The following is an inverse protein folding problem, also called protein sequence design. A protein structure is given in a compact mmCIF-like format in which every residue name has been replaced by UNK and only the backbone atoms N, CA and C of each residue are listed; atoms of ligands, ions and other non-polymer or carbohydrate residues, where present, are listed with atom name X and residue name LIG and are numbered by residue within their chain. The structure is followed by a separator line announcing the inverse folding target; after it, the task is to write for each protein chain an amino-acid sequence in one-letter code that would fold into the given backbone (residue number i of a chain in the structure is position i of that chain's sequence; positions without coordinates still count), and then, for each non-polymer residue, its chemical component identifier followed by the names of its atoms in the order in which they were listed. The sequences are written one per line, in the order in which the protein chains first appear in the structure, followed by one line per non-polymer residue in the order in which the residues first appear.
data_IF_537329544958
#
_entry.id   IF_537329544958
#
_cell.length_a   1.000
_cell.length_b   1.000
_cell.length_c   1.000
_cell.angle_alpha   90.00
_cell.angle_beta   90.00
_cell.angle_gamma   90.00
#
_symmetry.space_group_name_H-M   'P 1'
#
loop_
_entity.id
_entity.type
_entity.pdbx_description
1 polymer ?
#
# COMPACT_ATOMS: atom_id res chain seq x y z
N UNK A 1 -45.86 -89.25 -21.21
CA UNK A 1 -46.37 -88.21 -22.05
C UNK A 1 -45.92 -86.92 -21.47
N UNK A 2 -45.13 -86.33 -20.68
CA UNK A 2 -45.26 -84.76 -20.52
C UNK A 2 -43.82 -83.95 -20.91
N UNK A 3 -44.53 -83.08 -21.53
CA UNK A 3 -44.06 -81.74 -22.08
C UNK A 3 -43.58 -80.73 -21.32
N UNK A 4 -42.07 -81.24 -21.35
CA UNK A 4 -40.81 -79.94 -21.04
C UNK A 4 -41.09 -78.94 -21.36
N UNK A 5 -41.31 -78.08 -21.18
CA UNK A 5 -41.09 -76.36 -21.28
C UNK A 5 -39.64 -75.73 -21.12
N UNK A 6 -39.39 -75.68 -22.04
CA UNK A 6 -37.73 -74.47 -22.04
C UNK A 6 -37.87 -72.99 -21.92
N UNK A 7 -37.60 -72.87 -20.47
CA UNK A 7 -37.65 -71.33 -20.21
C UNK A 7 -36.72 -70.67 -20.54
N UNK A 8 -35.84 -69.92 -21.92
CA UNK A 8 -35.19 -69.10 -22.07
C UNK A 8 -34.61 -67.45 -21.22
N UNK A 9 -33.91 -67.68 -20.53
CA UNK A 9 -33.39 -66.56 -19.54
C UNK A 9 -32.96 -65.60 -20.52
N UNK A 10 -32.96 -64.27 -20.77
CA UNK A 10 -32.63 -63.28 -21.57
C UNK A 10 -31.54 -62.69 -20.60
N UNK A 11 -30.41 -62.73 -20.12
CA UNK A 11 -29.37 -61.74 -19.58
C UNK A 11 -28.99 -60.48 -20.20
N UNK A 12 -29.73 -59.64 -19.57
CA UNK A 12 -29.57 -57.67 -20.05
C UNK A 12 -27.67 -57.62 -19.24
N UNK A 13 -26.90 -57.79 -20.41
CA UNK A 13 -25.82 -56.80 -19.76
C UNK A 13 -25.86 -56.08 -20.02
N UNK A 14 -26.04 -54.92 -18.93
CA UNK A 14 -25.93 -53.25 -18.47
C UNK A 14 -24.21 -52.81 -18.26
N UNK A 15 -23.86 -52.66 -20.06
CA UNK A 15 -22.53 -52.06 -20.28
C UNK A 15 -22.68 -50.83 -19.09
N UNK A 16 -21.99 -50.80 -17.93
CA UNK A 16 -21.25 -49.68 -17.05
C UNK A 16 -20.14 -49.31 -18.37
N UNK A 17 -20.53 -47.99 -19.41
CA UNK A 17 -19.54 -47.19 -19.44
C UNK A 17 -18.42 -46.17 -18.47
N UNK A 18 -17.60 -46.75 -18.14
CA UNK A 18 -16.99 -45.63 -17.14
C UNK A 18 -16.48 -44.70 -18.09
N UNK A 19 -17.41 -43.16 -18.32
CA UNK A 19 -16.96 -42.37 -18.32
C UNK A 19 -15.51 -41.80 -17.65
N UNK A 20 -14.21 -41.84 -18.37
CA UNK A 20 -13.15 -41.86 -18.05
C UNK A 20 -12.84 -40.33 -18.55
N UNK A 21 -13.34 -39.26 -17.49
CA UNK A 21 -12.87 -38.07 -18.02
C UNK A 21 -11.24 -37.70 -17.91
N UNK A 22 -11.08 -38.01 -19.42
CA UNK A 22 -9.17 -37.60 -19.05
C UNK A 22 -9.56 -36.27 -18.98
N UNK A 23 -8.86 -35.50 -18.16
CA UNK A 23 -8.61 -34.16 -17.65
C UNK A 23 -7.96 -33.59 -19.01
N UNK A 24 -8.33 -33.22 -20.07
CA UNK A 24 -8.07 -32.33 -20.81
C UNK A 24 -6.42 -31.43 -20.13
N UNK A 25 -5.41 -32.14 -20.76
CA UNK A 25 -4.22 -31.01 -20.39
C UNK A 25 -4.34 -29.94 -20.95
N UNK A 26 -4.52 -29.29 -19.98
CA UNK A 26 -4.61 -27.50 -20.15
C UNK A 26 -3.23 -27.11 -20.64
N UNK A 27 -3.66 -25.98 -21.57
CA UNK A 27 -2.65 -25.63 -22.69
C UNK A 27 -1.98 -24.71 -21.76
N UNK A 28 -0.08 -25.25 -21.71
CA UNK A 28 0.55 -24.57 -21.33
C UNK A 28 0.39 -23.01 -21.50
N UNK A 29 -0.05 -22.37 -22.35
CA UNK A 29 -0.50 -20.98 -22.23
C UNK A 29 -1.52 -20.64 -23.13
N UNK A 30 -2.51 -19.37 -22.73
CA UNK A 30 -4.03 -19.12 -22.52
C UNK A 30 -3.47 -17.41 -23.12
N UNK A 31 -4.09 -17.20 -23.75
CA UNK A 31 -4.34 -15.80 -24.48
C UNK A 31 -5.55 -15.32 -23.29
N UNK A 32 -5.99 -14.07 -23.06
CA UNK A 32 -6.48 -13.29 -22.47
C UNK A 32 -8.03 -13.65 -22.78
N UNK A 33 -8.22 -13.64 -24.31
CA UNK A 33 -9.70 -13.76 -24.24
C UNK A 33 -10.25 -15.72 -24.01
N UNK A 34 -9.35 -16.33 -24.32
CA UNK A 34 -9.38 -17.88 -23.87
C UNK A 34 -9.55 -17.76 -22.27
N UNK A 35 -8.51 -17.36 -21.23
CA UNK A 35 -9.09 -17.20 -20.43
C UNK A 35 -10.29 -17.06 -19.39
N UNK A 36 -10.49 -15.60 -20.34
CA UNK A 36 -11.71 -15.10 -19.68
C UNK A 36 -12.74 -15.44 -20.45
N UNK A 37 -12.86 -16.14 -21.32
CA UNK A 37 -14.07 -17.44 -21.65
C UNK A 37 -14.46 -18.58 -20.71
N UNK A 38 -13.14 -19.07 -19.86
CA UNK A 38 -12.97 -19.79 -18.44
C UNK A 38 -13.33 -19.26 -17.14
N UNK A 39 -13.79 -17.81 -17.42
CA UNK A 39 -14.28 -17.47 -16.14
C UNK A 39 -12.92 -17.14 -15.08
N UNK A 40 -11.66 -17.37 -16.01
CA UNK A 40 -10.17 -17.52 -14.98
C UNK A 40 -9.92 -16.18 -14.65
N UNK A 41 -8.56 -16.42 -13.61
CA UNK A 41 -7.92 -14.93 -12.91
C UNK A 41 -6.50 -14.76 -13.73
N UNK A 42 -6.26 -13.76 -13.80
CA UNK A 42 -4.64 -13.15 -14.32
C UNK A 42 -4.18 -12.71 -12.87
N UNK A 43 -2.96 -13.19 -13.15
CA UNK A 43 -2.12 -12.94 -12.08
C UNK A 43 -0.62 -12.65 -12.91
N UNK A 44 -0.27 -11.12 -12.22
CA UNK A 44 0.83 -10.49 -12.58
C UNK A 44 1.93 -10.51 -11.41
N UNK A 45 2.85 -11.71 -12.03
CA UNK A 45 4.10 -12.11 -11.22
C UNK A 45 5.23 -11.28 -10.48
N UNK A 46 5.02 -10.26 -11.45
CA UNK A 46 6.16 -8.75 -11.04
C UNK A 46 5.84 -8.48 -9.52
N UNK A 47 6.85 -7.47 -9.44
CA UNK A 47 7.16 -6.72 -8.33
C UNK A 47 6.31 -5.71 -8.13
N UNK A 48 5.46 -5.28 -7.18
CA UNK A 48 4.83 -4.37 -6.87
C UNK A 48 4.94 -2.96 -8.05
N UNK A 49 6.12 -2.24 -7.75
CA UNK A 49 6.57 -1.49 -8.46
C UNK A 49 6.19 -1.31 -10.21
N UNK A 50 6.21 -2.36 -10.15
CA UNK A 50 5.91 -2.71 -12.02
C UNK A 50 4.62 -2.89 -12.09
N UNK A 51 3.63 -3.53 -11.44
CA UNK A 51 2.35 -3.60 -11.16
C UNK A 51 1.46 -2.23 -11.56
N UNK A 52 2.52 -1.83 -10.36
CA UNK A 52 2.16 -0.13 -10.02
C UNK A 52 2.05 0.62 -11.21
N UNK A 53 2.95 0.65 -12.15
CA UNK A 53 3.25 1.45 -13.20
C UNK A 53 4.55 1.92 -13.38
N UNK A 54 5.53 1.69 -12.94
CA UNK A 54 7.17 1.48 -13.58
C UNK A 54 7.27 0.48 -14.18
N UNK A 55 7.92 1.41 -15.27
CA UNK A 55 8.59 0.41 -16.28
C UNK A 55 9.44 -0.58 -16.35
N UNK A 56 9.53 -1.68 -16.77
CA UNK A 56 10.57 -2.69 -16.50
C UNK A 56 11.95 -2.01 -17.22
N UNK A 57 11.96 -1.39 -18.11
CA UNK A 57 12.81 -0.50 -18.99
C UNK A 57 12.49 0.52 -19.40
N UNK A 58 13.57 1.78 -19.47
CA UNK A 58 12.86 3.05 -20.23
C UNK A 58 11.82 3.15 -21.26
N UNK A 59 11.77 2.42 -21.94
CA UNK A 59 11.33 2.25 -23.15
C UNK A 59 9.81 1.28 -22.84
N UNK A 60 9.89 0.28 -21.78
CA UNK A 60 9.20 -0.64 -21.59
C UNK A 60 7.83 -0.31 -21.06
N UNK A 61 6.60 -1.08 -21.42
CA UNK A 61 5.29 -1.05 -20.89
C UNK A 61 5.00 -0.23 -19.37
N UNK A 62 4.40 -0.28 -19.36
CA UNK A 62 4.26 0.90 -17.75
C UNK A 62 2.50 -0.02 -17.39
N UNK A 63 2.29 -0.38 -16.30
CA UNK A 63 1.12 -0.81 -15.47
C UNK A 63 0.78 -2.64 -15.37
N UNK A 64 -0.03 -3.19 -15.45
CA UNK A 64 -0.91 -3.97 -15.49
C UNK A 64 -2.40 -4.96 -16.01
N UNK A 65 -2.57 -5.65 -16.69
CA UNK A 65 -3.35 -5.82 -17.39
C UNK A 65 -4.88 -6.07 -16.55
N UNK A 66 -5.80 -5.26 -16.66
CA UNK A 66 -6.76 -4.84 -16.52
C UNK A 66 -7.45 -6.16 -15.52
N UNK A 67 -7.84 -5.98 -14.38
CA UNK A 67 -8.08 -6.90 -13.24
C UNK A 67 -7.30 -7.99 -12.84
N UNK A 68 -6.19 -7.64 -12.99
CA UNK A 68 -4.89 -8.70 -12.39
C UNK A 68 -4.92 -8.51 -11.26
N UNK A 69 -4.70 -9.56 -10.34
CA UNK A 69 -3.99 -9.89 -9.11
C UNK A 69 -2.50 -9.47 -9.35
N UNK A 70 -1.84 -8.31 -8.28
CA UNK A 70 -0.48 -8.63 -8.38
C UNK A 70 -0.27 -10.23 -7.16
N UNK A 71 0.74 -11.01 -7.55
CA UNK A 71 1.13 -12.18 -6.73
C UNK A 71 2.90 -11.99 -7.07
N UNK A 72 3.56 -11.38 -6.45
CA UNK A 72 4.60 -11.22 -6.82
C UNK A 72 5.95 -12.60 -6.41
N UNK A 73 6.41 -12.59 -7.04
CA UNK A 73 7.18 -14.47 -6.61
C UNK A 73 8.03 -13.60 -5.59
N UNK A 74 8.65 -12.39 -5.60
CA UNK A 74 9.62 -11.90 -4.44
C UNK A 74 8.80 -11.82 -2.70
N UNK A 75 7.24 -11.92 -2.97
CA UNK A 75 6.60 -12.03 -1.65
C UNK A 75 6.63 -13.60 -1.60
N UNK A 76 7.00 -15.01 -2.24
CA UNK A 76 6.81 -16.20 -1.36
C UNK A 76 7.64 -16.61 -0.44
N UNK A 77 8.78 -16.21 -0.69
CA UNK A 77 10.05 -16.14 0.46
C UNK A 77 9.49 -16.22 1.91
N UNK A 78 8.12 -15.17 2.16
CA UNK A 78 7.87 -14.63 3.62
C UNK A 78 6.36 -14.95 3.76
N UNK A 79 6.15 -15.56 2.98
CA UNK A 79 4.55 -15.96 2.88
C UNK A 79 4.26 -17.24 2.97
N UNK A 80 3.82 -17.78 4.52
CA UNK A 80 3.46 -19.09 4.44
C UNK A 80 2.25 -19.73 3.97
N UNK A 81 1.70 -21.15 3.93
CA UNK A 81 1.18 -21.57 3.33
C UNK A 81 0.11 -21.28 3.22
N UNK A 82 -0.36 -21.04 4.78
CA UNK A 82 -2.20 -19.87 5.31
C UNK A 82 -2.25 -18.62 5.12
N UNK A 83 -1.17 -17.87 4.74
CA UNK A 83 -0.72 -16.27 3.82
C UNK A 83 -1.60 -16.80 2.63
N UNK A 84 -0.86 -17.43 2.04
CA UNK A 84 -1.56 -17.33 0.72
C UNK A 84 -2.39 -18.30 0.26
N UNK A 85 -2.81 -19.15 1.14
CA UNK A 85 -4.50 -19.61 1.53
C UNK A 85 -5.55 -18.49 1.23
N UNK A 86 -5.14 -17.69 2.23
CA UNK A 86 -6.09 -16.11 3.19
C UNK A 86 -6.24 -15.28 1.82
N UNK A 87 -4.98 -14.91 0.93
CA UNK A 87 -4.35 -14.26 -0.06
C UNK A 87 -5.05 -14.68 -1.23
N UNK A 88 -5.40 -16.04 -1.38
CA UNK A 88 -6.41 -16.22 -2.55
C UNK A 88 -8.09 -16.37 -2.30
N UNK A 89 -8.18 -16.60 -1.22
CA UNK A 89 -9.74 -16.54 -0.29
C UNK A 89 -9.77 -15.37 -0.52
N UNK A 90 -9.32 -14.46 -0.11
CA UNK A 90 -9.95 -13.17 -0.37
C UNK A 90 -10.03 -12.68 -1.27
N UNK A 91 -9.14 -13.02 -2.72
CA UNK A 91 -9.51 -12.42 -3.99
C UNK A 91 -10.35 -13.70 -4.59
N UNK A 92 -11.11 -14.24 -3.63
CA UNK A 92 -12.41 -15.39 -4.71
C UNK A 92 -11.30 -16.50 -5.40
N UNK A 93 -10.26 -16.54 -5.42
CA UNK A 93 -9.64 -17.90 -6.06
C UNK A 93 -9.94 -19.47 -5.52
N UNK A 94 -10.45 -19.93 -6.86
CA UNK A 94 -10.07 -21.35 -6.22
C UNK A 94 -9.49 -22.22 -6.87
N UNK A 95 -9.34 -23.39 -6.09
CA UNK A 95 -8.35 -24.57 -6.39
C UNK A 95 -8.48 -24.98 -8.09
N UNK A 96 -9.89 -25.33 -8.45
CA UNK A 96 -10.28 -25.75 -9.76
C UNK A 96 -10.53 -24.18 -11.04
N UNK A 97 -10.37 -23.20 -10.83
CA UNK A 97 -10.82 -21.71 -11.30
C UNK A 97 -9.21 -21.95 -12.05
N UNK A 98 -9.37 -21.56 -13.47
CA UNK A 98 -8.15 -21.42 -14.37
C UNK A 98 -7.44 -20.32 -13.93
N UNK A 99 -6.11 -20.24 -13.62
CA UNK A 99 -5.29 -18.98 -13.56
C UNK A 99 -4.11 -18.91 -14.67
N UNK A 100 -3.93 -17.91 -15.23
CA UNK A 100 -3.02 -17.29 -15.98
C UNK A 100 -1.84 -16.55 -15.48
N UNK A 101 -0.49 -16.89 -15.31
CA UNK A 101 0.73 -16.17 -14.60
C UNK A 101 1.31 -15.59 -16.10
N UNK A 102 1.80 -13.90 -15.47
CA UNK A 102 2.17 -13.31 -16.74
C UNK A 102 3.50 -12.48 -15.74
N UNK A 103 4.71 -12.17 -15.94
CA UNK A 103 6.03 -11.66 -16.11
C UNK A 103 7.11 -12.18 -16.91
N UNK A 104 8.24 -12.45 -15.65
CA UNK A 104 9.51 -13.29 -16.49
C UNK A 104 9.01 -15.14 -15.96
N UNK A 105 9.80 -15.47 -16.72
CA UNK A 105 9.54 -17.14 -16.81
C UNK A 105 9.94 -17.38 -15.62
N UNK A 106 10.85 -17.33 -14.93
CA UNK A 106 11.13 -17.50 -13.27
C UNK A 106 10.43 -17.30 -12.60
N UNK A 107 10.11 -15.99 -12.66
CA UNK A 107 9.04 -15.55 -11.56
C UNK A 107 7.35 -16.22 -11.81
N UNK A 108 7.11 -16.53 -12.91
CA UNK A 108 6.09 -17.47 -13.44
C UNK A 108 6.28 -19.22 -12.89
N UNK A 109 7.47 -19.27 -13.52
CA UNK A 109 7.68 -20.80 -12.76
C UNK A 109 7.59 -21.45 -10.99
N UNK A 110 8.07 -19.86 -10.37
CA UNK A 110 8.28 -19.79 -8.47
C UNK A 110 6.36 -19.57 -8.42
N UNK A 111 5.89 -18.87 -9.31
CA UNK A 111 4.50 -18.32 -8.69
C UNK A 111 3.81 -19.62 -8.83
N UNK A 112 3.95 -20.37 -9.77
CA UNK A 112 3.20 -21.82 -10.40
C UNK A 112 3.16 -23.02 -9.51
N UNK A 113 4.61 -23.20 -8.91
CA UNK A 113 4.84 -24.14 -8.32
C UNK A 113 4.24 -23.81 -6.81
N UNK A 114 3.90 -22.51 -6.25
CA UNK A 114 3.48 -22.08 -4.71
C UNK A 114 2.07 -22.44 -4.86
N UNK A 115 1.43 -22.33 -6.35
CA UNK A 115 0.02 -22.22 -6.02
C UNK A 115 -0.28 -23.48 -6.57
N UNK A 116 -0.14 -24.52 -7.24
CA UNK A 116 0.28 -25.90 -6.98
C UNK A 116 0.12 -26.92 -6.25
N UNK A 117 0.93 -26.25 -5.35
CA UNK A 117 1.46 -26.61 -3.77
C UNK A 117 0.17 -26.47 -3.05
N UNK A 118 -0.35 -25.33 -3.20
CA UNK A 118 -1.52 -24.82 -2.45
C UNK A 118 -2.82 -25.86 -3.21
N UNK A 119 -2.96 -26.56 -3.69
CA UNK A 119 -3.93 -27.19 -4.74
C UNK A 119 -4.77 -26.86 -6.09
N UNK A 120 -3.83 -25.29 -6.35
CA UNK A 120 -4.69 -25.10 -7.46
C UNK A 120 -4.22 -26.18 -9.04
N UNK A 121 -5.22 -26.57 -9.50
CA UNK A 121 -4.93 -27.54 -10.66
C UNK A 121 -4.76 -26.86 -12.21
N UNK A 122 -5.04 -26.18 -12.51
CA UNK A 122 -4.97 -24.86 -13.70
C UNK A 122 -4.38 -24.01 -13.77
N UNK A 123 -3.44 -23.76 -13.91
CA UNK A 123 -2.20 -22.66 -14.05
C UNK A 123 -1.73 -23.15 -14.47
N UNK A 124 -1.46 -21.72 -15.95
CA UNK A 124 -0.76 -21.52 -17.15
C UNK A 124 -0.73 -20.27 -17.24
N UNK A 125 0.45 -19.81 -18.37
CA UNK A 125 1.45 -18.68 -18.54
C UNK A 125 0.01 -18.11 -19.56
N UNK A 126 0.21 -16.44 -19.43
CA UNK A 126 -0.68 -15.78 -20.38
C UNK A 126 0.32 -14.99 -21.40
N UNK A 127 -0.27 -15.45 -22.80
CA UNK A 127 0.72 -15.47 -24.15
C UNK A 127 0.45 -14.08 -24.60
N UNK A 128 -0.38 -13.19 -24.60
CA UNK A 128 -0.59 -11.86 -24.96
C UNK A 128 -0.19 -11.02 -24.38
N UNK A 129 0.23 -11.42 -22.78
CA UNK A 129 0.33 -10.34 -21.33
C UNK A 129 0.94 -8.37 -22.25
N UNK A 130 0.48 -7.66 -21.86
CA UNK A 130 1.40 -6.14 -21.88
C UNK A 130 1.39 -6.06 -23.16
N UNK A 131 0.54 -6.68 -23.99
CA UNK A 131 1.06 -6.26 -25.05
C UNK A 131 0.17 -5.22 -26.28
N UNK A 132 -1.33 -4.68 -25.49
CA UNK A 132 -2.26 -3.71 -25.26
C UNK A 132 -1.67 -2.62 -24.39
N UNK A 133 -0.99 -1.78 -24.44
CA UNK A 133 -0.68 -0.21 -23.96
C UNK A 133 -1.37 0.48 -23.71
N UNK A 134 -2.25 0.64 -24.25
CA UNK A 134 -3.78 1.87 -24.06
C UNK A 134 -4.60 0.89 -23.45
N UNK A 135 -4.76 -0.22 -22.80
CA UNK A 135 -5.88 -0.89 -21.74
C UNK A 135 -5.24 -0.79 -20.21
N UNK A 136 -3.59 -1.11 -20.42
CA UNK A 136 -3.01 -1.23 -19.30
C UNK A 136 -3.88 -0.35 -18.08
N UNK A 137 -3.79 -0.48 -16.69
CA UNK A 137 -4.21 -0.58 -15.35
C UNK A 137 -2.95 0.39 -14.83
N UNK A 138 -2.88 1.42 -14.33
CA UNK A 138 -1.55 1.67 -13.39
C UNK A 138 -2.30 2.65 -12.20
N UNK A 139 -1.21 2.78 -11.10
CA UNK A 139 -1.67 3.60 -9.88
C UNK A 139 -1.41 5.06 -10.80
N UNK A 140 -2.18 6.27 -10.17
CA UNK A 140 -1.80 7.04 -10.78
C UNK A 140 -1.33 7.73 -10.99
N UNK A 141 -0.04 8.04 -9.67
CA UNK A 141 0.99 9.00 -9.33
C UNK A 141 1.77 7.62 -8.54
N UNK A 142 2.26 6.82 -9.91
CA UNK A 142 2.94 5.72 -9.20
C UNK A 142 4.45 6.64 -9.18
N UNK A 143 4.98 7.35 -9.64
CA UNK A 143 5.57 7.74 -9.49
C UNK A 143 6.05 8.31 -8.13
N UNK A 144 5.01 9.01 -7.12
CA UNK A 144 5.27 9.10 -5.93
C UNK A 144 6.07 7.91 -4.74
N UNK A 145 5.89 6.51 -5.47
CA UNK A 145 6.31 5.23 -4.57
C UNK A 145 7.14 4.74 -5.79
N UNK A 146 8.54 4.95 -5.05
CA UNK A 146 9.67 4.58 -5.74
C UNK A 146 10.07 3.58 -5.06
N UNK A 147 11.03 2.79 -5.60
CA UNK A 147 12.00 1.53 -5.92
C UNK A 147 13.56 1.62 -5.55
N UNK A 148 13.71 0.34 -4.60
CA UNK A 148 14.92 0.63 -4.59
C UNK A 148 16.18 0.36 -5.54
N UNK A 149 16.03 -0.51 -6.39
CA UNK A 149 16.75 -0.41 -8.26
C UNK A 149 16.66 1.20 -8.75
N UNK A 150 15.56 1.69 -8.71
CA UNK A 150 15.25 2.98 -9.14
C UNK A 150 16.36 4.17 -8.74
N UNK A 151 16.37 4.35 -7.09
CA UNK A 151 16.94 4.98 -6.61
C UNK A 151 18.43 5.11 -6.83
N UNK A 152 18.49 3.49 -6.50
CA UNK A 152 20.07 3.44 -7.14
C UNK A 152 20.98 3.83 -7.91
N UNK A 153 19.93 3.48 -9.40
CA UNK A 153 20.39 3.84 -10.55
C UNK A 153 20.47 5.83 -10.96
N UNK A 154 19.37 6.16 -9.93
CA UNK A 154 19.25 7.71 -10.19
C UNK A 154 20.62 8.14 -9.53
N UNK A 155 21.25 7.15 -7.96
CA UNK A 155 22.55 7.74 -7.64
C UNK A 155 23.58 7.36 -8.60
N UNK A 156 23.38 6.47 -9.74
CA UNK A 156 24.52 5.89 -10.49
C UNK A 156 24.56 7.18 -11.86
N UNK A 157 23.66 8.68 -11.53
CA UNK A 157 23.69 8.91 -12.73
C UNK A 157 22.82 8.40 -14.06
N UNK A 158 22.33 7.24 -13.85
CA UNK A 158 21.85 6.67 -15.39
C UNK A 158 20.01 6.88 -15.31
N UNK A 159 19.68 7.04 -16.32
CA UNK A 159 18.23 7.82 -16.54
C UNK A 159 17.11 6.45 -16.40
N UNK A 160 16.77 7.00 -16.00
CA UNK A 160 15.42 6.47 -14.94
C UNK A 160 14.11 7.57 -15.53
N UNK A 161 13.03 6.18 -15.55
CA UNK A 161 11.65 6.82 -15.83
C UNK A 161 11.12 7.92 -14.93
N UNK A 162 10.56 9.14 -14.98
CA UNK A 162 9.93 10.03 -13.81
C UNK A 162 11.22 10.51 -13.44
N UNK A 163 12.61 10.80 -13.70
CA UNK A 163 13.36 11.32 -13.13
C UNK A 163 13.06 12.97 -12.82
N UNK A 164 13.87 13.07 -11.60
CA UNK A 164 13.57 14.60 -10.90
C UNK A 164 14.33 15.46 -11.60
N UNK A 165 13.39 16.59 -12.07
CA UNK A 165 13.33 17.68 -13.10
C UNK A 165 14.67 18.25 -12.41
N UNK A 166 15.18 18.61 -10.87
CA UNK A 166 15.80 19.73 -10.60
C UNK A 166 17.04 18.85 -9.31
N UNK A 167 17.48 19.59 -8.41
CA UNK A 167 18.07 18.85 -7.46
C UNK A 167 16.86 17.88 -6.40
N UNK A 168 17.68 17.00 -6.47
CA UNK A 168 17.01 15.96 -5.16
C UNK A 168 17.70 16.02 -4.29
N UNK A 169 17.26 15.12 -3.01
CA UNK A 169 17.77 14.44 -1.69
C UNK A 169 17.16 12.85 -1.94
N UNK A 170 17.62 12.37 -0.67
CA UNK A 170 17.34 10.75 -0.50
C UNK A 170 17.16 11.06 0.71
N UNK A 171 16.57 10.67 1.98
CA UNK A 171 16.45 10.96 3.44
C UNK A 171 15.69 10.33 4.26
N UNK A 172 16.48 9.35 5.65
CA UNK A 172 15.83 8.78 6.35
C UNK A 172 15.05 9.61 7.08
N UNK A 173 14.00 9.44 7.20
CA UNK A 173 13.07 9.73 8.44
C UNK A 173 13.20 8.92 9.66
N UNK A 174 13.23 9.52 10.88
CA UNK A 174 12.91 8.32 12.53
C UNK A 174 12.80 9.30 13.58
N UNK A 175 12.61 8.35 14.57
CA UNK A 175 12.06 9.35 15.68
C UNK A 175 13.79 9.35 16.58
N UNK A 176 13.87 10.58 16.70
CA UNK A 176 14.99 10.84 17.95
C UNK A 176 16.41 10.62 16.89
N UNK A 177 17.01 10.09 17.90
CA UNK A 177 18.42 10.34 17.21
C UNK A 177 18.98 9.16 16.13
N UNK A 178 19.84 9.16 15.10
CA UNK A 178 19.66 8.59 14.28
C UNK A 178 20.36 6.86 14.44
N UNK A 179 20.55 6.39 15.70
CA UNK A 179 21.08 5.26 16.07
C UNK A 179 21.72 3.90 15.32
N UNK A 180 20.01 3.52 14.05
CA UNK A 180 20.09 2.52 13.44
C UNK A 180 20.70 3.35 11.71
N UNK A 181 20.33 4.90 11.67
CA UNK A 181 20.88 5.25 10.68
C UNK A 181 22.95 5.01 10.35
N UNK A 182 23.41 5.70 11.86
CA UNK A 182 24.77 5.38 12.18
C UNK A 182 25.29 4.00 11.38
N UNK A 183 24.26 3.03 11.62
CA UNK A 183 24.58 1.12 11.63
C UNK A 183 24.64 1.11 10.03
N UNK A 184 24.00 1.14 9.35
CA UNK A 184 23.29 1.39 7.96
C UNK A 184 22.23 2.34 7.56
N UNK A 185 22.71 2.82 5.98
CA UNK A 185 21.54 3.43 5.53
C UNK A 185 21.62 3.58 4.01
N UNK A 186 21.20 4.36 3.50
CA UNK A 186 20.87 4.33 1.68
C UNK A 186 22.10 5.67 1.74
N UNK A 187 23.17 4.67 0.33
CA UNK A 187 24.23 5.89 0.54
C UNK A 187 23.93 7.18 0.19
N UNK A 188 24.98 8.84 0.75
CA UNK A 188 24.16 9.93 0.37
C UNK A 188 22.95 10.55 1.26
N UNK A 189 22.44 9.52 1.79
CA UNK A 189 21.36 10.24 2.74
C UNK A 189 20.96 10.80 3.38
N UNK A 190 20.53 11.75 3.68
CA UNK A 190 20.52 12.50 5.20
C UNK A 190 19.74 11.72 6.17
N UNK A 191 19.38 12.47 7.35
CA UNK A 191 18.43 12.31 8.63
C UNK A 191 17.57 13.51 8.81
N UNK A 192 16.49 13.15 9.03
CA UNK A 192 15.66 13.84 9.77
C UNK A 192 14.35 13.48 10.79
N UNK A 193 14.92 13.72 12.12
CA UNK A 193 14.29 13.13 13.31
C UNK A 193 12.89 14.19 13.29
N UNK A 194 12.38 12.98 13.11
CA UNK A 194 10.25 13.41 13.06
C UNK A 194 10.13 14.84 14.56
N UNK A 195 10.89 14.76 15.29
CA UNK A 195 10.84 15.89 16.01
C UNK A 195 10.92 17.22 15.87
N UNK A 196 11.81 17.75 14.16
CA UNK A 196 11.89 18.50 13.54
C UNK A 196 10.81 18.94 12.98
N UNK A 197 9.82 18.29 12.65
CA UNK A 197 8.33 18.49 12.21
C UNK A 197 7.09 18.26 12.93
N UNK A 198 7.19 17.59 14.32
CA UNK A 198 6.14 17.87 15.08
C UNK A 198 6.53 17.75 16.60
N UNK A 199 5.87 18.53 17.49
CA UNK A 199 5.99 18.06 19.01
C UNK A 199 5.00 18.08 20.41
N UNK A 200 5.88 17.90 21.10
CA UNK A 200 4.94 17.51 22.40
C UNK A 200 4.21 18.64 22.57
N UNK A 201 3.18 18.57 23.41
CA UNK A 201 2.47 17.34 24.22
C UNK A 201 1.75 16.68 23.14
N UNK A 202 1.09 17.47 21.98
CA UNK A 202 0.15 16.56 20.93
C UNK A 202 0.79 15.73 20.06
N UNK A 203 1.99 15.97 19.86
CA UNK A 203 2.57 15.13 18.74
C UNK A 203 2.13 16.40 17.14
N UNK A 204 1.24 17.45 17.25
CA UNK A 204 1.05 17.99 16.33
C UNK A 204 2.22 18.63 15.59
N UNK A 205 1.97 18.97 14.21
CA UNK A 205 2.85 20.30 13.10
C UNK A 205 3.52 20.89 14.07
N UNK A 206 4.58 21.12 14.09
CA UNK A 206 5.70 22.62 14.27
C UNK A 206 5.16 23.63 14.02
N UNK A 207 5.28 24.67 14.03
CA UNK A 207 4.81 26.19 13.49
C UNK A 207 5.71 26.31 12.61
N UNK A 208 4.61 27.09 11.09
CA UNK A 208 5.36 27.13 9.90
C UNK A 208 6.78 28.05 9.92
N UNK A 209 7.41 28.90 11.14
CA UNK A 209 8.59 29.16 11.64
C UNK A 209 9.55 28.14 11.20
N UNK A 210 9.25 27.14 12.41
CA UNK A 210 9.92 26.18 12.74
C UNK A 210 10.06 25.61 11.37
N UNK A 211 8.81 25.02 11.29
CA UNK A 211 9.11 23.98 9.87
C UNK A 211 10.01 24.43 8.34
N UNK A 212 9.36 26.02 8.32
CA UNK A 212 10.57 26.60 7.42
C UNK A 212 12.32 26.46 7.67
N UNK A 213 12.47 26.82 8.89
CA UNK A 213 14.14 26.73 9.24
C UNK A 213 14.48 25.35 9.20
N UNK A 214 13.62 24.16 9.38
CA UNK A 214 14.04 23.12 9.12
C UNK A 214 14.32 22.33 7.61
N UNK A 215 13.39 22.93 6.86
CA UNK A 215 13.40 22.80 5.36
C UNK A 215 15.07 23.45 5.09
N UNK A 216 15.36 24.66 5.40
CA UNK A 216 16.30 25.25 4.56
C UNK A 216 17.80 24.63 5.81
N UNK A 217 17.99 24.37 6.97
CA UNK A 217 18.69 23.22 7.40
C UNK A 217 18.99 22.18 6.53
N UNK A 218 17.92 21.33 5.89
CA UNK A 218 17.91 20.37 5.27
C UNK A 218 18.51 20.47 3.88
N UNK A 219 18.67 21.85 3.31
CA UNK A 219 18.86 22.25 1.85
C UNK A 219 17.74 21.72 0.80
N UNK A 220 16.33 22.12 1.85
CA UNK A 220 15.71 21.75 0.76
C UNK A 220 14.57 22.84 0.26
N UNK A 221 14.34 22.90 -0.25
CA UNK A 221 13.75 24.05 -1.24
C UNK A 221 12.12 23.75 -1.82
N UNK A 222 11.24 24.63 -2.04
CA UNK A 222 9.96 24.03 -2.60
C UNK A 222 9.90 23.28 -4.01
N UNK A 223 11.02 23.27 -5.12
CA UNK A 223 11.66 22.94 -5.84
C UNK A 223 12.11 21.64 -6.06
N UNK A 224 12.90 21.25 -4.84
CA UNK A 224 13.72 20.15 -4.55
C UNK A 224 12.86 19.30 -4.16
N UNK A 225 13.77 18.02 -5.52
CA UNK A 225 12.68 16.71 -5.28
C UNK A 225 13.15 15.73 -3.89
N UNK A 226 12.03 15.48 -2.54
CA UNK A 226 12.43 14.47 -1.75
C UNK A 226 12.32 13.45 -2.25
N UNK A 227 12.62 12.21 -1.43
CA UNK A 227 12.86 10.85 -1.65
C UNK A 227 12.98 10.56 -0.27
N UNK A 228 11.75 10.15 0.43
CA UNK A 228 12.02 9.96 1.70
C UNK A 228 11.67 8.56 2.17
N UNK A 229 12.79 7.63 3.22
CA UNK A 229 12.19 6.30 3.86
C UNK A 229 12.22 6.08 5.52
N UNK A 230 11.91 5.35 5.65
CA UNK A 230 12.35 4.89 7.53
C UNK A 230 12.35 3.59 7.61
N UNK A 231 12.50 3.38 8.73
CA UNK A 231 12.67 2.21 9.13
C UNK A 231 11.28 1.42 9.49
N UNK A 232 10.13 2.33 9.62
CA UNK A 232 8.71 2.29 9.94
C UNK A 232 8.45 3.67 8.47
N UNK A 233 7.59 2.96 7.77
CA UNK A 233 7.36 3.38 6.19
C UNK A 233 6.50 5.28 7.08
N UNK A 234 6.14 4.84 7.43
CA UNK A 234 4.64 5.76 8.35
C UNK A 234 5.90 7.26 9.29
N UNK A 235 6.40 6.82 9.61
CA UNK A 235 7.68 8.15 10.07
C UNK A 235 8.30 8.81 8.71
N UNK A 236 8.41 8.17 7.75
CA UNK A 236 8.58 8.82 6.29
C UNK A 236 7.54 8.97 5.81
N UNK A 237 6.28 9.08 5.90
CA UNK A 237 5.22 8.94 5.77
C UNK A 237 4.55 10.36 6.05
N UNK A 238 4.74 10.37 7.87
CA UNK A 238 4.89 11.72 8.21
C UNK A 238 5.42 13.14 7.72
N UNK A 239 6.97 12.64 7.68
CA UNK A 239 7.61 13.64 7.22
C UNK A 239 7.17 14.46 5.64
N UNK A 240 6.58 13.52 4.68
CA UNK A 240 6.18 13.35 3.43
C UNK A 240 4.60 14.22 3.35
N UNK A 241 4.13 14.41 4.09
CA UNK A 241 2.46 14.54 4.12
C UNK A 241 3.18 16.15 4.98
N UNK A 242 3.95 16.54 5.83
CA UNK A 242 4.49 17.71 6.21
C UNK A 242 4.86 18.52 5.50
N UNK A 243 5.74 18.27 4.85
CA UNK A 243 6.77 18.86 3.43
C UNK A 243 5.79 18.98 2.17
N UNK A 244 4.64 18.29 1.87
CA UNK A 244 3.42 18.74 0.76
C UNK A 244 2.68 19.34 1.58
N UNK A 245 2.41 19.69 2.86
CA UNK A 245 1.26 20.77 3.48
C UNK A 245 2.56 22.06 2.90
N UNK A 246 3.74 22.02 3.50
CA UNK A 246 5.05 22.92 3.35
C UNK A 246 4.80 23.94 1.91
N UNK A 247 4.53 22.98 0.90
CA UNK A 247 4.53 23.38 -0.37
C UNK A 247 6.08 22.65 -1.07
N UNK A 248 6.15 21.68 -1.02
CA UNK A 248 7.28 21.30 -1.40
C UNK A 248 6.31 19.94 -2.44
N UNK A 249 6.87 20.54 -4.23
CA UNK A 249 6.19 20.33 -5.06
C UNK A 249 6.32 18.44 -5.16
N UNK A 250 7.64 18.13 -4.86
CA UNK A 250 7.71 16.34 -5.51
C UNK A 250 8.34 15.92 -4.20
N UNK A 251 7.75 15.35 -3.62
CA UNK A 251 7.65 14.51 -2.25
C UNK A 251 7.22 13.01 -2.74
N UNK A 252 8.50 11.85 -2.19
CA UNK A 252 7.95 10.81 -2.81
C UNK A 252 8.61 9.88 -1.40
N UNK A 253 7.99 9.15 -1.55
CA UNK A 253 8.51 7.42 -0.50
C UNK A 253 9.13 6.52 -1.05
N UNK A 254 10.25 5.80 -0.55
CA UNK A 254 10.39 4.57 -1.25
C UNK A 254 9.36 3.40 -0.41
N UNK A 255 8.93 3.33 -1.26
CA UNK A 255 8.05 1.97 -0.78
C UNK A 255 8.22 0.89 -0.96
N UNK A 256 8.14 0.03 0.77
CA UNK A 256 8.85 -0.92 1.51
C UNK A 256 9.72 -0.49 2.29
N UNK A 257 10.02 1.05 2.29
CA UNK A 257 11.07 1.54 3.08
C UNK A 257 12.22 1.05 3.50
N UNK A 258 13.12 0.91 4.39
CA UNK A 258 14.70 0.63 4.75
C UNK A 258 14.38 -1.06 4.50
N UNK A 259 13.45 -1.88 4.44
CA UNK A 259 13.62 -3.40 4.43
C UNK A 259 13.04 -3.68 2.83
N UNK A 260 12.86 -2.79 1.69
CA UNK A 260 12.80 -2.83 0.62
C UNK A 260 14.36 -2.98 0.24
N UNK A 261 15.09 -1.61 0.80
CA UNK A 261 16.93 -1.42 -0.19
C UNK A 261 17.39 -2.42 0.48
N UNK A 262 17.31 -3.65 1.99
CA UNK A 262 17.76 -4.33 2.59
C UNK A 262 18.24 -5.51 1.39
N UNK A 263 16.17 -5.84 1.11
CA UNK A 263 15.49 -6.90 0.39
C UNK A 263 16.51 -6.74 -0.86
N UNK A 264 16.93 -6.11 -1.02
CA UNK A 264 17.37 -5.70 -2.87
C UNK A 264 18.91 -5.95 -2.74
N UNK A 265 19.43 -6.11 -1.54
CA UNK A 265 20.82 -6.13 -1.53
C UNK A 265 21.58 -5.13 -2.09
N UNK A 266 21.15 -4.09 -1.78
CA UNK A 266 22.07 -2.42 -2.57
C UNK A 266 23.00 -1.96 -1.40
N UNK A 267 23.94 -1.40 -2.12
CA UNK A 267 24.78 -1.27 -1.23
C UNK A 267 24.79 -0.33 -0.11
N UNK A 268 25.23 -0.17 0.93
CA UNK A 268 24.73 0.93 2.34
C UNK A 268 26.01 1.28 2.77
N UNK A 269 25.51 3.09 3.41
CA UNK A 269 26.48 3.46 4.14
C UNK A 269 26.42 3.46 5.42
N UNK A 270 27.78 4.27 6.22
CA UNK A 270 27.62 4.37 7.43
C UNK A 270 28.07 5.18 8.47
N UNK A 271 27.63 5.55 9.28
CA UNK A 271 28.11 7.22 10.02
C UNK A 271 27.78 7.88 9.79
N UNK A 272 27.83 9.27 10.13
CA UNK A 272 27.50 10.21 10.42
C UNK A 272 26.50 10.99 8.93
N UNK A 273 25.11 11.42 8.64
CA UNK A 273 25.07 12.22 7.43
C UNK A 273 25.98 12.99 7.07
N UNK A 274 25.96 13.14 5.65
CA UNK A 274 26.91 14.18 4.85
C UNK A 274 26.77 15.69 5.30
N UNK A 275 27.63 16.37 5.18
CA UNK A 275 27.09 17.85 5.63
C UNK A 275 26.22 18.24 4.58
N UNK A 276 25.01 19.22 4.63
CA UNK A 276 23.99 19.36 3.63
C UNK A 276 24.13 20.66 3.90
N UNK A 277 24.85 21.52 2.83
CA UNK A 277 24.69 22.78 2.54
C UNK A 277 22.70 23.31 2.52
N UNK A 278 22.67 24.18 3.62
CA UNK A 278 21.44 24.87 4.26
C UNK A 278 21.35 25.82 2.77
N UNK A 279 19.68 25.66 2.29
CA UNK A 279 19.62 26.40 1.68
C UNK A 279 18.99 27.40 1.80
N UNK A 280 19.53 29.18 1.19
CA UNK A 280 19.36 30.19 1.66
C UNK A 280 18.09 30.48 2.06
N UNK A 281 16.65 29.89 1.52
CA UNK A 281 15.30 30.55 1.72
C UNK A 281 14.71 28.97 1.09
N UNK A 282 13.26 29.00 1.26
CA UNK A 282 12.41 27.68 0.45
C UNK A 282 12.37 28.19 -0.75
N UNK A 283 11.53 29.81 -1.08
CA UNK A 283 11.16 30.13 -2.64
C UNK A 283 10.24 30.00 -2.66
N UNK A 284 9.25 29.70 -1.31
CA UNK A 284 7.80 29.69 -1.57
C UNK A 284 7.26 30.41 -0.20
N UNK A 285 6.30 31.15 0.18
CA UNK A 285 5.51 31.00 1.44
C UNK A 285 4.95 29.70 1.78
N UNK A 286 4.98 29.67 3.34
CA UNK A 286 4.53 28.60 3.78
C UNK A 286 3.54 29.23 4.65
N UNK A 287 2.40 27.96 4.83
CA UNK A 287 1.85 26.80 3.77
C UNK A 287 1.55 27.09 2.84
N UNK A 288 2.25 26.31 1.62
CA UNK A 288 2.34 26.06 0.29
C UNK A 288 1.14 25.15 0.03
N UNK A 289 -0.05 24.72 0.81
CA UNK A 289 -0.83 23.66 0.40
C UNK A 289 -1.30 22.95 1.96
N UNK A 290 -2.23 24.70 2.44
CA UNK A 290 -3.22 24.52 3.58
C UNK A 290 -4.17 23.22 3.93
N UNK A 291 -4.89 23.12 2.78
CA UNK A 291 -5.80 21.94 2.87
C UNK A 291 -5.83 20.47 3.12
N UNK A 292 -3.82 20.17 2.62
CA UNK A 292 -4.20 19.00 3.20
C UNK A 292 -3.70 18.58 4.82
N UNK A 293 -4.10 19.76 5.29
CA UNK A 293 -3.98 19.74 7.28
C UNK A 293 -5.04 20.09 7.39
N UNK A 294 -5.53 19.43 8.45
CA UNK A 294 -7.11 19.34 9.14
C UNK A 294 -6.97 19.58 10.12
N UNK A 295 -7.50 21.00 10.83
CA UNK A 295 -7.44 21.05 12.64
C UNK A 295 -8.66 20.92 13.09
N UNK A 296 -8.49 20.81 14.45
CA UNK A 296 -9.79 19.97 14.96
C UNK A 296 -11.01 20.50 14.99
N UNK A 297 -11.68 22.37 14.56
CA UNK A 297 -12.47 22.68 14.37
C UNK A 297 -13.18 22.55 12.91
N UNK A 298 -11.96 22.22 11.91
CA UNK A 298 -12.94 22.02 10.96
C UNK A 298 -12.57 19.93 10.36
N UNK A 299 -12.19 19.29 11.63
CA UNK A 299 -12.00 17.91 11.84
C UNK A 299 -13.90 17.96 12.68
N UNK A 300 -14.61 18.51 13.36
CA UNK A 300 -15.59 18.93 13.60
C UNK A 300 -16.70 19.05 12.58
N UNK A 301 -16.32 20.15 12.05
CA UNK A 301 -17.23 20.72 11.24
C UNK A 301 -17.67 19.37 9.84
N UNK A 302 -16.63 17.99 9.60
CA UNK A 302 -16.68 17.09 8.79
C UNK A 302 -17.52 16.17 9.05
N UNK A 303 -17.57 15.86 10.70
CA UNK A 303 -18.67 14.82 10.92
C UNK A 303 -19.61 15.15 10.70
N UNK A 304 -20.20 16.32 10.25
CA UNK A 304 -21.64 16.70 9.83
C UNK A 304 -21.96 16.83 8.62
N UNK A 305 -21.14 16.62 7.60
CA UNK A 305 -21.13 16.68 6.01
C UNK A 305 -21.47 15.90 5.79
N UNK A 306 -22.47 15.31 4.70
CA UNK A 306 -22.61 13.97 3.56
C UNK A 306 -21.41 13.90 3.13
N UNK A 307 -20.72 14.74 2.05
CA UNK A 307 -19.84 14.93 1.62
C UNK A 307 -18.13 14.80 1.74
N UNK A 308 -18.11 14.59 3.30
CA UNK A 308 -16.96 14.33 4.27
C UNK A 308 -16.87 13.20 4.94
N UNK A 309 -15.89 12.69 5.34
CA UNK A 309 -15.09 11.42 5.89
C UNK A 309 -14.00 11.82 6.40
N UNK A 310 -14.40 11.84 8.37
CA UNK A 310 -13.05 11.49 8.97
C UNK A 310 -13.01 9.88 9.21
N UNK A 311 -11.81 9.73 8.88
CA UNK A 311 -11.30 8.20 8.69
C UNK A 311 -10.23 8.20 9.50
N UNK A 312 -10.55 7.31 10.71
CA UNK A 312 -9.62 6.61 11.70
C UNK A 312 -8.53 5.22 11.23
N UNK A 313 -7.68 5.61 11.07
CA UNK A 313 -6.46 4.97 10.72
C UNK A 313 -5.90 4.04 12.14
N UNK A 314 -6.69 3.72 12.45
CA UNK A 314 -6.18 2.93 14.32
C UNK A 314 -6.48 1.27 13.88
N UNK A 315 -6.20 0.30 14.75
CA UNK A 315 -6.54 -0.82 14.71
C UNK A 315 -7.91 -1.30 15.23
N UNK A 316 -8.37 -2.13 14.93
CA UNK A 316 -9.95 -2.39 15.53
C UNK A 316 -9.89 -2.59 17.14
N UNK A 317 -9.05 -3.50 17.94
CA UNK A 317 -9.34 -3.04 19.34
C UNK A 317 -9.15 -1.22 19.88
N UNK A 318 -7.99 -0.57 19.09
CA UNK A 318 -8.28 1.16 19.17
C UNK A 318 -9.57 1.54 19.05
N UNK A 319 -10.19 1.41 17.87
CA UNK A 319 -11.64 1.86 17.29
C UNK A 319 -12.47 1.38 18.28
N UNK A 320 -12.35 0.66 18.47
CA UNK A 320 -13.81 0.07 19.47
C UNK A 320 -13.49 0.04 20.80
N UNK A 321 -12.27 0.64 21.50
CA UNK A 321 -12.17 1.88 22.65
C UNK A 321 -11.70 0.54 23.72
N UNK A 322 -11.28 -1.01 23.48
CA UNK A 322 -10.67 -1.19 24.16
C UNK A 322 -9.19 -1.38 24.59
N UNK A 323 -8.65 -0.57 23.85
CA UNK A 323 -7.18 -0.10 24.08
C UNK A 323 -7.14 1.35 23.79
N UNK A 324 -6.16 1.98 24.26
CA UNK A 324 -5.81 3.08 23.69
C UNK A 324 -5.05 3.79 22.45
N UNK A 325 -3.96 2.25 22.37
CA UNK A 325 -3.13 2.22 21.43
C UNK A 325 -1.69 2.33 21.83
N UNK A 326 -1.69 3.36 22.69
CA UNK A 326 -0.48 3.91 23.44
C UNK A 326 -0.80 4.09 24.75
N UNK A 327 0.73 4.22 25.56
CA UNK A 327 1.24 4.44 26.70
C UNK A 327 0.86 5.42 27.15
N UNK A 328 1.12 6.60 26.48
CA UNK A 328 1.10 8.42 26.90
C UNK A 328 -0.49 8.69 26.35
N UNK A 329 -1.23 7.97 25.56
CA UNK A 329 -2.40 8.61 25.60
C UNK A 329 -3.71 7.87 26.49
N UNK A 330 -4.28 8.21 27.47
CA UNK A 330 -4.79 7.22 28.27
C UNK A 330 -6.20 7.54 27.68
N UNK A 331 -7.04 7.79 27.08
CA UNK A 331 -8.28 7.71 26.74
C UNK A 331 -8.01 6.94 25.35
N UNK A 332 -9.32 6.01 25.74
CA UNK A 332 -10.00 5.02 24.85
C UNK A 332 -11.40 5.43 23.83
N UNK A 333 -11.40 5.08 22.81
CA UNK A 333 -12.49 4.98 22.14
C UNK A 333 -12.25 5.75 21.31
N UNK A 334 -13.23 5.87 20.43
CA UNK A 334 -13.02 6.90 18.73
C UNK A 334 -13.50 7.72 18.65
N UNK A 335 -13.50 8.88 17.76
CA UNK A 335 -14.22 10.08 17.08
C UNK A 335 -15.62 9.52 16.98
N UNK A 336 -16.54 10.01 17.41
CA UNK A 336 -18.06 9.97 17.39
C UNK A 336 -18.28 10.37 15.93
N UNK A 337 -18.75 8.86 14.98
CA UNK A 337 -18.81 9.35 13.49
C UNK A 337 -17.96 9.20 12.79
N UNK A 338 -16.89 9.11 13.06
CA UNK A 338 -15.73 8.96 12.16
C UNK A 338 -15.86 6.88 11.83
N UNK A 339 -15.14 6.82 10.69
CA UNK A 339 -15.39 5.86 9.80
C UNK A 339 -13.95 5.07 10.55
N UNK A 340 -13.91 3.65 10.33
CA UNK A 340 -12.63 2.82 10.31
C UNK A 340 -11.78 2.47 8.69
N UNK A 341 -10.64 3.00 8.80
CA UNK A 341 -9.68 3.34 7.86
C UNK A 341 -9.16 2.06 7.59
N UNK A 342 -9.04 1.24 8.77
CA UNK A 342 -8.08 0.34 8.74
C UNK A 342 -7.06 0.55 9.66
N UNK A 343 -5.75 -0.06 9.66
CA UNK A 343 -4.39 0.14 9.60
C UNK A 343 -3.69 -1.37 9.75
N UNK A 344 -3.88 -2.10 11.02
CA UNK A 344 -2.92 -2.98 11.54
C UNK A 344 -3.55 -3.68 12.83
N UNK A 345 -2.66 -4.73 13.14
CA UNK A 345 -2.81 -5.19 14.50
C UNK A 345 -2.65 -4.34 15.64
N UNK A 346 -1.97 -3.11 16.19
CA UNK A 346 -2.08 -2.51 16.89
C UNK A 346 -1.55 -1.02 16.38
N UNK A 347 -1.39 -0.25 17.36
CA UNK A 347 -0.74 1.28 17.16
C UNK A 347 0.84 1.35 16.51
N UNK A 348 1.48 0.09 16.15
CA UNK A 348 2.43 0.23 15.41
C UNK A 348 2.93 -0.34 14.09
N UNK A 349 1.65 -1.23 14.21
CA UNK A 349 1.40 -1.64 12.75
C UNK A 349 0.28 -1.46 11.66
N UNK A 350 0.55 -1.69 10.17
CA UNK A 350 0.00 -1.36 8.81
C UNK A 350 -0.50 -2.12 7.99
N UNK A 351 -0.56 -3.53 8.77
CA UNK A 351 -0.30 -4.58 7.80
C UNK A 351 -1.83 -4.62 6.83
N UNK A 352 -2.54 -4.16 7.11
CA UNK A 352 -3.81 -3.99 6.02
C UNK A 352 -3.67 -2.93 5.11
N UNK A 353 -2.24 -2.79 4.69
CA UNK A 353 -1.84 -1.73 4.14
C UNK A 353 -0.70 -1.84 2.87
N UNK A 354 0.00 -3.37 3.62
CA UNK A 354 0.56 -3.92 3.00
C UNK A 354 0.97 -4.64 2.40
N UNK A 355 2.09 -5.17 1.35
CA UNK A 355 2.23 -6.36 0.67
C UNK A 355 3.44 -7.46 1.80
N UNK A 356 3.66 -8.77 1.60
CA UNK A 356 3.99 -9.37 2.36
C UNK A 356 5.60 -8.90 2.07
N UNK A 357 6.22 -7.88 1.80
CA UNK A 357 7.59 -7.82 1.53
C UNK A 357 7.18 -5.90 2.04
N UNK A 358 6.37 -5.47 2.69
CA UNK A 358 6.11 -4.09 3.29
C UNK A 358 5.79 -3.28 1.69
N UNK A 359 5.90 -3.10 0.73
CA UNK A 359 5.13 -2.54 -0.41
C UNK A 359 4.02 -2.25 -0.29
N UNK A 360 3.20 -1.13 -0.30
CA UNK A 360 1.94 -0.80 -0.56
C UNK A 360 1.32 -1.84 -1.57
N UNK A 361 0.16 -1.97 -0.72
CA UNK A 361 -1.07 -3.07 -1.12
C UNK A 361 -1.56 -2.63 -2.50
N UNK A 362 -2.48 -3.17 -3.16
CA UNK A 362 -2.81 -3.13 -4.66
C UNK A 362 -4.16 -1.99 -4.21
N UNK A 363 -3.93 -0.81 -4.79
CA UNK A 363 -5.11 0.04 -4.67
C UNK A 363 -6.35 -0.43 -5.08
N UNK A 364 -6.84 -1.44 -5.68
CA UNK A 364 -8.21 -1.95 -5.66
C UNK A 364 -8.22 -2.77 -4.45
N UNK A 365 -7.69 -3.63 -3.83
CA UNK A 365 -7.87 -3.80 -2.26
C UNK A 365 -7.92 -2.99 -1.12
N UNK A 366 -6.88 -2.05 -1.24
CA UNK A 366 -7.19 -0.56 -0.27
C UNK A 366 -8.52 0.02 -0.95
N UNK A 367 -9.10 0.49 -2.21
CA UNK A 367 -9.95 0.95 -2.03
C UNK A 367 -11.47 0.19 -1.76
N UNK A 368 -11.15 -1.13 -1.92
CA UNK A 368 -12.14 -2.37 -1.42
C UNK A 368 -12.48 -1.81 0.27
N UNK A 369 -11.44 -1.92 0.28
CA UNK A 369 -11.84 -1.95 2.01
C UNK A 369 -11.99 -0.95 2.33
N UNK A 370 -11.87 0.58 2.03
CA UNK A 370 -12.62 1.79 2.89
C UNK A 370 -13.87 1.62 1.98
N UNK A 371 -14.33 0.70 0.81
CA UNK A 371 -15.40 1.14 0.49
C UNK A 371 -16.80 0.24 1.67
N UNK A 372 -15.95 -0.61 2.12
CA UNK A 372 -16.98 -0.89 2.94
C UNK A 372 -17.39 -0.30 4.25
N UNK A 373 -16.93 0.58 4.65
CA UNK A 373 -16.80 1.70 5.65
C UNK A 373 -17.42 3.39 4.54
N UNK A 374 -17.71 2.89 3.83
CA UNK A 374 -18.45 4.01 2.62
C UNK A 374 -17.39 5.64 2.33
N UNK A 375 -16.16 4.52 2.81
CA UNK A 375 -15.01 5.58 2.07
C UNK A 375 -15.08 5.78 0.58
N UNK A 376 -14.94 7.15 0.22
CA UNK A 376 -14.90 6.99 -1.72
C UNK A 376 -13.94 7.97 -1.90
N UNK A 377 -13.51 7.92 -3.03
CA UNK A 377 -12.52 9.58 -3.68
C UNK A 377 -13.46 10.08 -3.83
N UNK A 378 -14.88 10.23 -4.07
CA UNK A 378 -15.74 11.75 -4.34
C UNK A 378 -15.94 12.66 -3.26
N UNK A 379 -15.69 12.43 -1.83
CA UNK A 379 -15.85 12.82 -0.34
C UNK A 379 -14.46 13.37 -0.26
N UNK A 380 -14.79 14.38 0.84
CA UNK A 380 -13.60 15.37 1.24
C UNK A 380 -12.88 14.05 2.24
N UNK A 381 -11.56 13.32 2.14
CA UNK A 381 -11.37 12.49 3.51
C UNK A 381 -10.00 13.18 4.21
N UNK A 382 -10.55 13.21 5.52
CA UNK A 382 -9.14 13.34 6.12
C UNK A 382 -8.88 12.27 7.11
N UNK A 383 -7.79 11.24 7.05
CA UNK A 383 -7.45 10.63 8.19
C UNK A 383 -6.93 10.78 9.13
N UNK A 384 -6.72 10.51 10.01
CA UNK A 384 -6.41 10.77 11.63
C UNK A 384 -5.79 9.00 11.99
N UNK A 385 -4.88 8.97 13.33
CA UNK A 385 -4.57 7.67 14.04
C UNK A 385 -4.40 8.55 15.10
N UNK A 386 -3.45 7.96 16.16
CA UNK A 386 -3.18 8.71 17.54
C UNK A 386 -2.50 10.18 17.49
N UNK A 387 -1.38 10.38 17.18
CA UNK A 387 -0.37 11.00 16.61
C UNK A 387 -0.68 11.72 14.99
N UNK A 388 -0.83 11.24 14.01
CA UNK A 388 -0.55 11.58 12.83
C UNK A 388 -0.08 10.37 11.49
N UNK A 389 1.18 9.67 12.27
CA UNK A 389 1.90 8.63 11.66
C UNK A 389 1.10 7.93 10.56
N UNK A 390 0.55 6.71 11.11
CA UNK A 390 -0.24 6.20 10.25
C UNK A 390 -1.25 6.44 9.57
N UNK A 391 -1.74 7.65 9.80
CA UNK A 391 -2.65 8.50 9.03
C UNK A 391 -2.15 8.87 7.48
N UNK A 392 -0.64 9.42 8.16
CA UNK A 392 0.12 10.08 6.93
C UNK A 392 0.73 8.89 5.57
N UNK A 393 1.05 7.72 6.17
CA UNK A 393 0.66 7.01 5.53
C UNK A 393 -0.62 6.55 4.34
N UNK A 394 -1.26 6.52 5.16
CA UNK A 394 -2.78 5.98 4.49
C UNK A 394 -2.86 7.67 3.31
N UNK A 395 -3.10 8.50 3.79
CA UNK A 395 -2.75 9.87 3.20
C UNK A 395 -1.97 9.63 1.12
N UNK A 396 -0.30 9.48 2.10
CA UNK A 396 0.10 9.14 0.41
C UNK A 396 -0.01 7.79 0.03
N UNK A 397 -0.86 7.18 0.13
CA UNK A 397 -1.36 5.75 -0.86
C UNK A 397 -2.83 5.96 -1.21
N UNK A 398 -3.45 6.99 -0.43
CA UNK A 398 -5.11 7.86 -1.17
C UNK A 398 -4.35 9.02 -2.40
N UNK A 399 -3.11 9.63 -1.99
CA UNK A 399 -2.57 10.73 -3.11
C UNK A 399 -2.25 9.70 -4.41
N UNK A 400 -1.13 8.94 -3.78
CA UNK A 400 -0.58 7.85 -5.31
C UNK A 400 -1.77 7.10 -6.00
N UNK A 401 -3.34 6.58 -5.42
CA UNK A 401 -4.25 6.45 -6.08
C UNK A 401 -5.14 7.56 -6.93
N UNK A 402 -4.49 8.62 -6.75
CA UNK A 402 -5.13 9.70 -7.61
C UNK A 402 -6.32 10.52 -7.25
N UNK A 403 -6.93 10.37 -5.40
CA UNK A 403 -7.49 10.96 -4.80
C UNK A 403 -6.81 12.20 -4.50
N UNK A 404 -8.24 13.44 -5.03
CA UNK A 404 -7.89 14.70 -4.97
C UNK A 404 -8.10 15.29 -3.62
N UNK A 405 -9.06 15.19 -2.84
CA UNK A 405 -9.46 15.63 -2.06
C UNK A 405 -9.29 14.84 -0.68
N UNK A 406 -7.89 14.92 -0.47
CA UNK A 406 -7.51 13.92 0.66
C UNK A 406 -6.75 14.89 1.31
N UNK A 407 -6.78 15.15 3.36
CA UNK A 407 -5.71 15.31 4.07
C UNK A 407 -5.60 14.58 5.27
N UNK A 408 -4.93 14.99 6.45
CA UNK A 408 -4.44 14.43 7.79
C UNK A 408 -5.18 15.50 8.40
N UNK A 409 -6.03 15.36 9.48
CA UNK A 409 -6.08 15.63 10.82
C UNK A 409 -5.01 15.54 12.18
N UNK A 410 -4.40 16.23 12.13
CA UNK A 410 -2.80 16.71 12.56
C UNK A 410 -3.23 15.96 13.92
N UNK A 411 -4.41 16.75 14.65
CA UNK A 411 -4.01 16.24 16.29
C UNK A 411 -4.51 15.16 16.55
N UNK A 412 -5.26 14.42 15.96
CA UNK A 412 -5.83 13.25 15.83
C UNK A 412 -6.44 12.30 17.03
N UNK A 413 -6.65 11.15 17.36
CA UNK A 413 -7.30 11.06 18.75
C UNK A 413 -7.10 12.10 20.25
N UNK A 414 -5.24 11.70 19.71
CA UNK A 414 -4.75 12.35 20.95
C UNK A 414 -5.29 13.73 21.65
N UNK A 415 -5.60 15.10 20.48
CA UNK A 415 -5.67 15.99 20.82
C UNK A 415 -7.19 16.03 20.59
N UNK A 416 -8.41 15.37 20.29
CA UNK A 416 -9.46 14.74 20.31
C UNK A 416 -9.84 14.94 21.67
N UNK A 417 -9.64 13.99 22.08
CA UNK A 417 -10.28 12.75 23.39
C UNK A 417 -9.47 14.03 24.62
N UNK A 418 -8.43 15.12 24.31
CA UNK A 418 -8.07 15.77 25.38
C UNK A 418 -8.99 16.91 25.53
N UNK A 419 -9.87 17.00 25.36
CA UNK A 419 -11.41 17.78 25.29
C UNK A 419 -12.82 17.37 25.67
N UNK A 420 -12.99 17.42 26.70
CA UNK A 420 -14.13 16.73 26.96
C UNK A 420 -15.54 16.81 26.39
N UNK A 421 -15.64 17.79 25.44
CA UNK A 421 -17.09 18.37 24.94
C UNK A 421 -17.02 17.73 23.67
N UNK A 422 -15.77 17.02 23.21
CA UNK A 422 -15.72 16.33 22.09
C UNK A 422 -16.52 14.70 22.14
N UNK A 423 -17.50 14.49 20.91
CA UNK A 423 -18.02 13.30 21.10
C UNK A 423 -17.10 11.78 21.05
N UNK A 424 -17.16 11.33 21.63
CA UNK A 424 -16.48 10.24 22.01
C UNK A 424 -17.47 8.94 21.99
N UNK A 425 -17.48 8.10 20.95
CA UNK A 425 -18.23 6.58 21.12
C UNK A 425 -16.55 5.80 21.31
N UNK A 426 -17.67 4.31 21.54
CA UNK A 426 -16.76 2.77 22.14
C UNK A 426 -17.86 1.80 22.06
N UNK A 427 -17.18 0.60 22.00
CA UNK A 427 -18.03 -0.52 21.50
C UNK A 427 -17.94 -0.82 20.27
N UNK A 428 -17.88 -2.25 19.76
CA UNK A 428 -17.99 -2.37 18.86
C UNK A 428 -19.70 -1.73 17.53
N UNK A 429 -18.78 -1.14 16.45
CA UNK A 429 -20.21 -0.80 15.28
C UNK A 429 -19.94 -1.14 14.10
N UNK A 430 -20.99 -1.27 13.52
CA UNK A 430 -20.65 -1.59 11.85
C UNK A 430 -20.39 0.23 10.93
N UNK A 431 -20.62 -0.11 9.72
CA UNK A 431 -20.31 0.78 8.90
C UNK A 431 -21.43 2.19 9.09
N UNK A 432 -22.64 1.13 9.19
CA UNK A 432 -24.16 2.01 9.03
C UNK A 432 -24.21 2.55 10.69
N UNK A 433 -22.88 2.87 11.35
CA UNK A 433 -23.12 3.68 12.57
C UNK A 433 -22.14 4.96 12.49
N UNK A 434 -21.71 5.09 11.22
CA UNK A 434 -20.90 6.20 10.80
C UNK A 434 -21.87 7.02 10.20
N UNK A 435 -22.48 7.31 10.75
CA UNK A 435 -23.67 8.60 9.58
C UNK A 435 -24.02 9.83 10.46
#
# INVERSE_FOLDING_TARGET
MKRVSQLTALALICGLASLSSTAADMPHSLTLAQLQTQNGAVIDTRISAFYNGWPQTLSGTSGHEPAALNLSASWLGAMSDEQLSGWAKQHRLTPDMPVALYGNDNDNQTVKTRLEKAGFTHVSTLSDALQQSDRLQRLAHFEQLVYPQWIHQLQQVKPVTAAPAGEWKVIEAGWGAPKLYLLSHIPGAGYIDTNEVESEPLWNKVSDEKLKAMLAKHGIRHDTTVILYGRDVYAAARVAQIMLYAGVKDVRILDGGWKAWSDASLPVERGTPANVKPAPDFGAPIPGQPQLMVDMEQARGMLHRQDASLVSIRSWPEFIGETSGYSYIKPKGEIAGARWGHAGSDATHMEDFHNPDGTMRSADDIAAMWKTWNILPEQHVAFYCGTGWRASEAFMYARAMGWQNVAVYDGGWYEWSSHPQNPVSTGERGPESAR
#
